data_IF_981845723483
#
_entry.id   IF_981845723483
#
_cell.length_a   1.000
_cell.length_b   1.000
_cell.length_c   1.000
_cell.angle_alpha   90.00
_cell.angle_beta   90.00
_cell.angle_gamma   90.00
#
_symmetry.space_group_name_H-M   'P 1'
#
loop_
_entity.id
_entity.type
_entity.pdbx_description
1 polymer ?
#
# COMPACT_ATOMS: atom_id res chain seq x y z
N UNK A 1 2.73 2.01 10.42
CA UNK A 1 1.28 1.76 9.65
C UNK A 1 0.61 2.85 9.09
N UNK A 2 0.43 3.43 7.87
CA UNK A 2 -0.75 4.34 7.45
C UNK A 2 -2.20 4.23 7.38
N UNK A 3 -2.81 5.07 8.25
CA UNK A 3 -3.98 4.88 8.51
C UNK A 3 -4.85 4.59 7.27
N UNK A 4 -5.90 4.20 7.55
CA UNK A 4 -7.01 3.70 6.16
C UNK A 4 -7.54 5.17 5.85
N UNK A 5 -7.74 5.61 6.72
CA UNK A 5 -8.39 7.16 6.57
C UNK A 5 -7.47 8.22 5.62
N UNK A 6 -6.44 8.33 5.83
CA UNK A 6 -5.61 9.04 4.96
C UNK A 6 -5.17 8.31 3.52
N UNK A 7 -5.18 7.02 3.21
CA UNK A 7 -5.35 6.60 1.73
C UNK A 7 -6.76 6.91 1.45
N UNK A 8 -7.86 6.86 1.92
CA UNK A 8 -9.06 7.18 1.50
C UNK A 8 -9.16 8.67 0.87
N UNK A 9 -8.55 9.72 1.31
CA UNK A 9 -8.62 11.03 1.04
C UNK A 9 -8.03 11.17 0.18
N UNK A 10 -6.95 10.76 -0.42
CA UNK A 10 -5.96 10.67 -1.50
C UNK A 10 -7.02 10.06 -2.69
N UNK A 11 -6.13 11.10 -4.30
CA UNK A 11 -7.02 11.23 -5.01
C UNK A 11 -6.55 9.31 -5.67
N UNK A 12 -7.09 9.07 -6.79
CA UNK A 12 -6.70 7.80 -7.70
C UNK A 12 -5.39 8.00 -8.22
N UNK A 13 -4.87 9.12 -8.87
CA UNK A 13 -3.40 9.38 -9.34
C UNK A 13 -2.83 9.46 -7.77
N UNK A 14 -2.71 9.97 -7.36
CA UNK A 14 -2.07 9.78 -5.59
C UNK A 14 -1.86 8.60 -5.18
N UNK A 15 -2.53 7.52 -4.95
CA UNK A 15 -2.74 6.28 -4.60
C UNK A 15 -1.98 5.36 -5.50
N UNK A 16 -2.10 5.83 -7.23
CA UNK A 16 -1.34 5.30 -8.13
C UNK A 16 0.11 5.24 -7.93
N UNK A 17 0.53 7.13 -8.23
CA UNK A 17 1.94 6.90 -7.86
C UNK A 17 2.60 6.26 -6.24
N UNK A 18 1.65 6.39 -5.24
CA UNK A 18 2.33 5.76 -3.88
C UNK A 18 2.26 4.32 -3.99
N UNK A 19 1.42 3.94 -4.72
CA UNK A 19 1.41 2.62 -4.93
C UNK A 19 2.71 2.21 -5.91
N UNK A 20 3.57 2.31 -7.16
CA UNK A 20 4.63 2.80 -7.69
C UNK A 20 5.97 2.53 -6.60
N UNK A 21 5.21 3.64 -6.05
CA UNK A 21 7.17 3.73 -4.86
C UNK A 21 7.06 2.67 -4.15
N UNK A 22 5.73 2.32 -3.57
CA UNK A 22 5.70 0.96 -2.45
C UNK A 22 6.11 -0.51 -3.05
N UNK A 23 5.62 -0.44 -4.22
CA UNK A 23 6.20 -1.41 -4.99
C UNK A 23 8.17 -1.70 -5.55
N UNK A 24 8.37 -0.61 -6.08
CA UNK A 24 9.66 -0.17 -6.10
C UNK A 24 10.65 -0.84 -4.50
N UNK A 25 9.91 -0.19 -3.46
CA UNK A 25 10.57 -0.24 -2.15
C UNK A 25 10.36 -2.25 -2.06
N UNK A 26 9.48 -2.34 -2.43
CA UNK A 26 9.02 -3.94 -2.07
C UNK A 26 10.25 -4.75 -2.64
N UNK A 27 10.47 -4.34 -3.72
CA UNK A 27 11.75 -4.83 -4.99
C UNK A 27 13.25 -4.96 -4.33
N UNK A 28 12.93 -3.52 -3.79
CA UNK A 28 14.51 -3.07 -3.33
C UNK A 28 14.87 -3.95 -2.04
N UNK A 29 14.23 -4.40 -1.09
CA UNK A 29 13.76 -4.99 -0.03
C UNK A 29 14.17 -6.54 -0.32
N UNK A 30 13.35 -7.42 -1.19
CA UNK A 30 13.51 -8.30 -1.54
C UNK A 30 14.72 -8.87 -2.05
N UNK A 31 15.32 -8.02 -2.94
CA UNK A 31 16.93 -8.02 -3.34
C UNK A 31 17.65 -8.22 -2.01
N UNK A 32 17.74 -7.35 -1.30
CA UNK A 32 18.80 -6.98 -0.10
C UNK A 32 18.82 -8.43 1.14
N UNK A 33 17.18 -9.02 1.07
CA UNK A 33 16.82 -9.84 1.45
C UNK A 33 17.96 -11.42 0.74
N UNK A 34 17.50 -11.29 -0.64
CA UNK A 34 18.07 -12.19 -0.90
C UNK A 34 19.35 -12.59 -1.21
N UNK A 35 20.10 -11.51 -1.44
CA UNK A 35 21.65 -11.40 -1.24
C UNK A 35 21.91 -11.68 0.24
N UNK A 36 21.40 -11.92 0.82
CA UNK A 36 21.90 -12.11 2.54
C UNK A 36 21.82 -11.20 3.58
N UNK A 37 21.65 -10.22 3.07
CA UNK A 37 21.66 -8.92 4.05
C UNK A 37 21.04 -8.69 5.38
N UNK A 38 21.34 -8.58 6.08
CA UNK A 38 20.43 -8.66 7.53
C UNK A 38 19.48 -7.60 6.78
N UNK A 39 18.56 -8.41 7.23
CA UNK A 39 17.28 -7.29 7.81
C UNK A 39 17.47 -6.51 9.59
N UNK A 40 17.21 -5.40 9.04
CA UNK A 40 17.46 -4.80 10.38
C UNK A 40 15.61 -4.24 10.60
N UNK A 41 14.62 -4.38 10.00
CA UNK A 41 13.42 -3.97 9.77
C UNK A 41 12.43 -4.90 9.31
N UNK A 42 12.66 -6.39 10.09
CA UNK A 42 11.44 -7.57 9.41
C UNK A 42 10.56 -7.37 9.48
N UNK A 43 9.76 -5.98 9.67
CA UNK A 43 8.21 -5.62 10.29
C UNK A 43 8.09 -4.59 9.08
N UNK A 44 9.13 -4.16 8.64
CA UNK A 44 8.60 -2.95 7.15
C UNK A 44 8.37 -3.88 5.89
N UNK A 45 8.59 -4.99 5.44
CA UNK A 45 8.24 -6.47 4.38
C UNK A 45 6.42 -5.99 4.84
N UNK A 46 6.49 -6.78 5.93
CA UNK A 46 4.89 -6.92 6.42
C UNK A 46 3.88 -6.02 6.13
N UNK A 47 4.72 -4.18 6.46
CA UNK A 47 3.90 -3.40 6.38
C UNK A 47 3.65 -2.84 5.15
N UNK A 48 4.75 -2.43 4.50
CA UNK A 48 4.23 -2.39 2.62
C UNK A 48 3.96 -3.20 1.68
N UNK A 49 3.70 -4.56 2.43
CA UNK A 49 2.93 -5.41 1.95
C UNK A 49 0.67 -5.12 1.82
N UNK A 50 1.30 -4.45 3.09
CA UNK A 50 -0.25 -4.48 4.18
C UNK A 50 -0.60 -2.90 3.39
N UNK A 51 0.26 -1.90 2.71
CA UNK A 51 -0.46 -1.22 2.32
C UNK A 51 -0.41 -0.84 0.80
N UNK A 52 0.21 -1.37 0.16
CA UNK A 52 -0.18 -1.91 -1.33
C UNK A 52 -1.35 -2.78 -1.04
N UNK A 53 -1.98 -3.90 -0.45
CA UNK A 53 -2.96 -4.01 -0.51
C UNK A 53 -4.33 -3.10 -0.34
N UNK A 54 -4.46 -2.38 0.37
CA UNK A 54 -5.04 -1.88 0.71
C UNK A 54 -5.24 -0.26 -0.14
N UNK A 55 -4.23 -0.07 -0.88
CA UNK A 55 -4.41 0.91 -1.97
C UNK A 55 -4.93 0.62 -2.95
N UNK A 56 -4.89 -1.14 -3.39
CA UNK A 56 -5.84 -1.81 -4.35
C UNK A 56 -6.67 -2.02 -4.07
N UNK A 57 -7.39 -2.75 -2.62
CA UNK A 57 -8.54 -2.33 -2.32
C UNK A 57 -9.23 -0.86 -2.66
N UNK A 58 -9.07 0.10 -1.81
CA UNK A 58 -9.55 1.54 -2.54
C UNK A 58 -9.57 1.25 -4.20
N UNK A 59 -9.01 1.89 -4.90
CA UNK A 59 -9.24 1.45 -5.93
C UNK A 59 -9.74 0.84 -6.72
N UNK A 60 -10.09 -0.45 -5.84
CA UNK A 60 -11.27 -1.11 -6.80
C UNK A 60 -12.15 -1.16 -6.22
N UNK A 61 -12.17 -0.83 -4.96
CA UNK A 61 -13.98 -0.22 -4.21
C UNK A 61 -13.90 1.32 -5.07
N UNK A 62 -13.31 1.66 -4.91
CA UNK A 62 -13.66 3.30 -6.36
C UNK A 62 -13.90 2.87 -7.75
N UNK A 63 -13.39 1.81 -8.04
CA UNK A 63 -13.80 1.62 -9.48
C UNK A 63 -15.35 0.40 -9.54
N UNK A 64 -15.69 0.04 -8.34
CA UNK A 64 -16.60 -1.04 -8.65
C UNK A 64 -17.99 0.20 -8.34
N UNK A 65 -17.62 1.05 -7.51
CA UNK A 65 -18.94 2.32 -7.13
C UNK A 65 -18.94 2.11 -5.68
N UNK A 66 -18.39 1.27 -5.26
CA UNK A 66 -18.92 0.36 -4.04
C UNK A 66 -18.04 1.39 -2.52
N UNK A 67 -17.64 2.14 -3.19
CA UNK A 67 -16.47 4.05 -2.29
C UNK A 67 -17.48 4.11 -1.23
N UNK A 68 -18.90 4.53 -1.55
CA UNK A 68 -20.24 5.46 -1.04
C UNK A 68 -20.47 4.85 0.21
N UNK A 69 -20.76 3.31 0.43
CA UNK A 69 -21.69 2.18 1.11
C UNK A 69 -21.18 2.12 2.53
N UNK A 70 -19.62 2.81 2.55
CA UNK A 70 -19.43 2.45 4.38
C UNK A 70 -18.96 3.20 4.90
N UNK A 71 -19.46 4.32 4.52
CA UNK A 71 -19.40 5.64 5.59
C UNK A 71 -20.22 6.75 6.06
N UNK A 72 -21.57 6.26 5.42
CA UNK A 72 -22.73 6.90 6.26
C UNK A 72 -23.11 5.43 6.85
N UNK A 73 -22.73 5.66 8.35
CA UNK A 73 -23.66 5.29 9.45
C UNK A 73 -23.22 5.59 10.83
#
# INVERSE_FOLDING_TARGET
MRALKELRSKSDEELIEELQELRTELRNLRTKIRSGGAVENSGQLRNIKRTIARILTILNERKRGLGKKLGEE
#
